data_IF_926715872478
#
_entry.id   IF_926715872478
#
_cell.length_a   1.000
_cell.length_b   1.000
_cell.length_c   1.000
_cell.angle_alpha   90.00
_cell.angle_beta   90.00
_cell.angle_gamma   90.00
#
_symmetry.space_group_name_H-M   'P 1'
#
loop_
_entity.id
_entity.type
_entity.pdbx_description
1 polymer ?
#
# COMPACT_ATOMS: atom_id res chain seq x y z
N UNK A 1 23.20 24.31 2.57
CA UNK A 1 22.75 22.21 2.87
C UNK A 1 21.19 22.41 2.69
N UNK A 2 21.08 22.36 1.23
CA UNK A 2 19.21 21.97 1.77
C UNK A 2 18.87 20.83 2.50
N UNK A 3 17.83 20.67 3.65
CA UNK A 3 17.49 19.80 4.64
C UNK A 3 16.62 19.43 3.00
N UNK A 4 16.63 18.13 2.71
CA UNK A 4 15.35 17.91 1.85
C UNK A 4 14.67 17.41 2.91
N UNK A 5 13.05 17.56 2.89
CA UNK A 5 12.05 17.18 3.28
C UNK A 5 12.56 15.54 3.71
N UNK A 6 11.85 14.97 4.40
CA UNK A 6 11.97 13.12 4.79
C UNK A 6 10.73 12.98 3.48
N UNK A 7 11.05 12.13 2.57
CA UNK A 7 10.19 12.23 1.37
C UNK A 7 9.13 11.06 2.14
N UNK A 8 7.93 11.16 2.52
CA UNK A 8 6.93 10.70 2.76
C UNK A 8 7.14 10.12 1.77
N UNK A 9 7.63 8.37 1.81
CA UNK A 9 7.39 7.72 0.55
C UNK A 9 8.56 6.76 0.34
N UNK A 10 9.37 6.67 0.86
CA UNK A 10 10.77 5.68 0.80
C UNK A 10 10.61 4.29 1.51
N UNK A 11 9.52 3.82 2.24
CA UNK A 11 9.24 2.97 3.17
C UNK A 11 8.36 1.84 1.90
N UNK A 12 8.55 0.45 2.14
CA UNK A 12 8.05 -0.60 2.03
C UNK A 12 6.73 -0.30 1.55
N UNK A 13 5.81 -0.96 0.75
CA UNK A 13 4.36 -1.61 1.04
C UNK A 13 4.08 -2.04 1.88
N UNK A 14 2.98 -1.53 2.45
CA UNK A 14 2.56 -2.26 3.76
C UNK A 14 1.18 -2.30 3.92
N UNK A 15 0.59 -2.98 4.23
CA UNK A 15 -0.57 -3.91 4.12
C UNK A 15 -1.54 -3.86 5.91
N UNK A 16 -2.24 -3.62 6.52
CA UNK A 16 -2.59 -3.40 8.07
C UNK A 16 -3.80 -3.75 7.84
N UNK A 17 -4.22 -4.16 9.41
CA UNK A 17 -5.85 -3.95 9.46
C UNK A 17 -6.17 -2.94 10.65
N UNK A 18 -7.04 -2.07 9.86
CA UNK A 18 -7.66 -0.87 11.18
C UNK A 18 -8.96 -1.22 11.04
N UNK A 19 -9.26 -1.28 12.49
CA UNK A 19 -10.26 -1.38 12.48
C UNK A 19 -11.47 -2.63 11.80
N UNK A 20 -11.88 -2.03 11.12
CA UNK A 20 -13.09 -3.54 10.25
C UNK A 20 -12.39 -3.72 9.04
N UNK A 21 -11.31 -2.50 8.50
CA UNK A 21 -10.91 -2.31 6.88
C UNK A 21 -9.52 -3.12 6.98
N UNK A 22 -9.19 -3.82 5.94
CA UNK A 22 -7.56 -3.22 5.07
C UNK A 22 -7.29 -1.99 5.02
N UNK A 23 -6.23 -1.51 4.75
CA UNK A 23 -5.37 -0.45 4.94
C UNK A 23 -4.12 -0.93 3.67
N UNK A 24 -3.80 -0.44 2.92
CA UNK A 24 -2.92 -0.55 1.75
C UNK A 24 -1.96 0.48 1.54
N UNK A 25 -0.74 0.82 1.69
CA UNK A 25 -0.09 1.67 1.36
C UNK A 25 1.17 1.51 0.18
N UNK A 26 0.89 1.94 -0.80
CA UNK A 26 1.72 1.90 -1.95
C UNK A 26 2.93 3.01 -1.87
N UNK A 27 4.06 3.00 -2.15
CA UNK A 27 4.94 4.06 -2.17
C UNK A 27 5.00 4.60 -3.54
N UNK A 28 4.72 5.55 -3.84
CA UNK A 28 5.07 6.12 -5.45
C UNK A 28 6.38 6.66 -6.36
N UNK A 29 6.64 6.48 -6.98
CA UNK A 29 8.31 7.09 -8.03
C UNK A 29 8.14 8.55 -7.86
N UNK A 30 6.91 9.14 -7.79
CA UNK A 30 7.08 10.64 -7.56
C UNK A 30 7.16 11.60 -6.37
N UNK A 31 7.05 9.99 -5.08
CA UNK A 31 6.94 10.65 -3.73
C UNK A 31 5.29 10.55 -3.44
N UNK A 32 4.99 10.15 -2.11
CA UNK A 32 4.18 10.41 -1.51
C UNK A 32 3.36 8.14 -1.52
N UNK A 33 2.25 8.52 -0.87
CA UNK A 33 1.96 7.12 -0.48
C UNK A 33 0.39 7.27 -1.23
N UNK A 34 0.31 6.24 -2.47
CA UNK A 34 -1.58 5.57 -2.35
C UNK A 34 -1.93 4.50 -1.27
N UNK A 35 -2.77 5.23 -0.83
CA UNK A 35 -3.63 4.43 0.92
C UNK A 35 -5.07 4.02 0.02
N UNK A 36 -5.30 3.15 -0.01
CA UNK A 36 -6.42 2.02 -0.67
C UNK A 36 -6.65 1.31 1.04
N UNK A 37 -8.12 1.47 1.37
CA UNK A 37 -9.01 1.02 2.42
C UNK A 37 -9.58 -0.33 1.50
N UNK A 38 -10.37 -1.07 1.66
CA UNK A 38 -10.67 -2.03 0.90
C UNK A 38 -11.57 -3.10 2.18
N UNK A 39 -12.58 -3.88 2.43
CA UNK A 39 -12.72 -5.07 3.28
C UNK A 39 -12.42 -6.24 2.66
N UNK A 40 -12.09 -7.26 3.98
CA UNK A 40 -11.63 -8.25 3.70
C UNK A 40 -12.06 -9.29 2.84
N UNK A 41 -13.22 -9.43 1.79
CA UNK A 41 -13.40 -10.07 1.04
C UNK A 41 -12.70 -9.29 -0.42
N UNK A 42 -12.96 -7.68 -0.38
CA UNK A 42 -11.68 -6.96 -1.57
C UNK A 42 -10.74 -7.44 -1.11
N UNK A 43 -9.88 -7.70 -0.38
CA UNK A 43 -8.54 -8.25 0.07
C UNK A 43 -8.12 -9.30 -0.22
N UNK A 44 -8.88 -10.39 -0.43
CA UNK A 44 -8.84 -11.40 -0.92
C UNK A 44 -9.21 -12.02 -2.03
N UNK A 45 -9.91 -10.53 -3.06
CA UNK A 45 -9.85 -11.18 -4.51
C UNK A 45 -8.57 -10.54 -4.93
N UNK A 46 -8.21 -9.50 -4.60
CA UNK A 46 -7.13 -9.01 -4.83
C UNK A 46 -5.37 -9.97 -4.90
N UNK A 47 -5.63 -10.36 -3.60
CA UNK A 47 -4.52 -11.82 -3.23
C UNK A 47 -4.42 -12.63 -4.20
N UNK A 48 -5.66 -13.30 -4.36
CA UNK A 48 -5.76 -13.76 -5.67
C UNK A 48 -5.55 -13.67 -7.16
N UNK A 49 -5.99 -12.16 -7.71
CA UNK A 49 -5.32 -11.71 -8.82
C UNK A 49 -4.27 -11.64 -8.89
N UNK A 50 -3.66 -11.16 -8.04
CA UNK A 50 -1.98 -11.05 -7.91
C UNK A 50 -1.08 -12.66 -7.96
N UNK A 51 -1.97 -13.21 -6.91
CA UNK A 51 -1.19 -15.19 -7.12
C UNK A 51 -1.19 -15.90 -8.22
N UNK A 52 -2.75 -15.41 -9.45
CA UNK A 52 -2.61 -15.44 -10.59
C UNK A 52 -1.47 -15.01 -11.47
N UNK A 53 -1.60 -13.65 -11.00
CA UNK A 53 -0.40 -12.79 -11.89
C UNK A 53 1.52 -13.37 -11.50
N UNK A 54 1.60 -13.51 -10.47
CA UNK A 54 2.68 -13.83 -10.38
C UNK A 54 3.45 -15.44 -10.98
N UNK A 55 2.61 -16.16 -10.44
CA UNK A 55 2.70 -17.38 -11.09
C UNK A 55 2.65 -18.33 -9.85
#
# INVERSE_FOLDING_TARGET
>A
MAAMKPRTGDGPMEVTKEGRGIVMRVPLEGGGRLVVEMTPDEATDLSEALKSTVG
#
